data_IF_676403170847
#
_entry.id   IF_676403170847
#
_cell.length_a   1.000
_cell.length_b   1.000
_cell.length_c   1.000
_cell.angle_alpha   90.00
_cell.angle_beta   90.00
_cell.angle_gamma   90.00
#
_symmetry.space_group_name_H-M   'P 1'
#
loop_
_entity.id
_entity.type
_entity.pdbx_description
1 polymer ?
#
# COMPACT_ATOMS: atom_id res chain seq x y z
N UNK A 1 8.19 -4.13 15.11
CA UNK A 1 7.95 -3.56 15.46
C UNK A 1 9.33 -2.30 15.44
N UNK A 2 9.98 -2.54 16.99
CA UNK A 2 11.27 -1.76 17.12
C UNK A 2 12.05 -1.58 16.30
N UNK A 3 12.63 -2.62 15.14
CA UNK A 3 13.88 -2.70 13.89
C UNK A 3 13.58 -1.87 12.80
N UNK A 4 12.20 -1.41 12.70
CA UNK A 4 11.67 -0.20 11.50
C UNK A 4 12.32 0.77 11.93
N UNK A 5 12.62 1.50 13.37
CA UNK A 5 13.00 2.69 13.80
C UNK A 5 14.46 2.12 14.16
N UNK A 6 15.23 1.23 13.89
CA UNK A 6 16.44 1.03 13.73
C UNK A 6 17.68 1.97 13.06
N UNK A 7 18.48 2.33 13.94
CA UNK A 7 19.54 3.62 12.75
C UNK A 7 20.10 2.94 11.79
N UNK A 8 20.10 1.39 11.85
CA UNK A 8 20.88 1.01 10.70
C UNK A 8 19.72 0.36 9.76
N UNK A 9 19.94 0.78 8.04
CA UNK A 9 19.19 0.30 7.32
C UNK A 9 18.81 -0.79 7.23
N UNK A 10 19.84 -1.68 6.97
CA UNK A 10 19.58 -3.58 6.73
C UNK A 10 18.87 -4.12 7.94
N UNK A 11 18.77 -3.29 9.62
CA UNK A 11 17.59 -3.90 10.31
C UNK A 11 16.25 -3.15 9.85
N UNK A 12 16.04 -2.12 9.04
CA UNK A 12 15.05 -1.63 8.89
C UNK A 12 14.22 -2.53 7.51
N UNK A 13 15.23 -2.38 6.23
CA UNK A 13 15.07 -3.67 5.88
C UNK A 13 14.44 -5.00 6.04
N UNK A 14 15.39 -5.90 6.62
CA UNK A 14 14.55 -6.76 7.21
C UNK A 14 13.22 -7.26 8.37
N UNK A 15 13.14 -6.00 8.94
CA UNK A 15 12.00 -5.50 9.33
C UNK A 15 10.65 -5.54 8.31
N UNK A 16 10.63 -4.43 7.32
CA UNK A 16 9.94 -4.43 5.74
C UNK A 16 9.45 -5.91 5.60
N UNK A 17 10.47 -6.76 5.52
CA UNK A 17 10.45 -8.08 5.04
C UNK A 17 9.91 -8.77 6.05
N UNK A 18 10.23 -8.77 7.35
CA UNK A 18 9.48 -9.47 8.41
C UNK A 18 7.86 -9.39 8.55
N UNK A 19 7.61 -8.13 7.95
CA UNK A 19 6.19 -7.50 8.04
C UNK A 19 5.61 -7.91 6.67
N UNK A 20 5.80 -8.10 5.67
CA UNK A 20 5.42 -8.06 4.56
C UNK A 20 5.18 -9.81 4.48
N UNK A 21 6.19 -10.79 5.08
CA UNK A 21 6.01 -12.29 5.17
C UNK A 21 4.90 -12.43 6.14
N UNK A 22 4.78 -11.80 7.41
CA UNK A 22 3.44 -12.03 8.25
C UNK A 22 2.40 -11.70 7.89
N UNK A 23 2.23 -10.47 6.44
CA UNK A 23 0.76 -10.11 5.51
C UNK A 23 0.87 -11.14 4.64
N UNK A 24 1.55 -12.01 3.84
CA UNK A 24 1.20 -12.81 3.25
C UNK A 24 1.24 -13.74 3.55
N UNK A 25 1.43 -14.75 4.97
CA UNK A 25 1.04 -15.69 5.25
C UNK A 25 -0.42 -15.76 6.49
N UNK A 26 -0.45 -14.43 6.97
CA UNK A 26 -1.24 -14.62 7.48
C UNK A 26 -2.58 -14.18 7.09
N UNK A 27 -3.51 -14.92 6.96
CA UNK A 27 -4.95 -14.70 6.23
C UNK A 27 -5.80 -14.59 6.88
N UNK A 28 -6.61 -13.35 6.41
CA UNK A 28 -7.34 -12.71 6.96
C UNK A 28 -8.98 -13.85 7.04
N UNK A 29 -9.26 -13.87 5.80
CA UNK A 29 -10.25 -15.03 5.80
C UNK A 29 -9.76 -16.66 5.63
N UNK A 30 -10.01 -17.76 5.99
CA UNK A 30 -9.50 -18.83 6.06
C UNK A 30 -11.03 -19.79 4.83
N UNK A 31 -10.44 -20.54 3.54
CA UNK A 31 -11.00 -20.70 2.33
C UNK A 31 -12.55 -21.53 3.62
N UNK A 32 -13.37 -21.11 4.08
CA UNK A 32 -14.73 -22.01 4.70
C UNK A 32 -15.66 -21.10 5.05
N UNK A 33 -16.68 -20.95 4.51
CA UNK A 33 -18.00 -20.21 3.92
C UNK A 33 -18.66 -20.35 6.07
N UNK A 34 -17.84 -18.98 6.60
CA UNK A 34 -18.62 -17.95 7.72
C UNK A 34 -19.18 -16.71 6.84
N UNK A 35 -20.72 -16.54 7.25
CA UNK A 35 -21.68 -15.77 7.00
C UNK A 35 -20.80 -14.44 7.79
N UNK A 36 -21.03 -13.25 6.57
CA UNK A 36 -20.56 -12.39 7.20
C UNK A 36 -21.61 -11.95 8.09
N UNK A 37 -21.86 -11.47 9.19
CA UNK A 37 -23.17 -11.05 9.94
C UNK A 37 -23.26 -9.38 9.34
N UNK A 38 -23.89 -8.82 9.17
CA UNK A 38 -24.08 -7.29 9.42
C UNK A 38 -23.82 -6.19 10.26
N UNK A 39 -22.51 -5.97 10.37
CA UNK A 39 -22.13 -5.09 11.01
C UNK A 39 -22.78 -3.36 11.42
N UNK A 40 -23.48 -3.77 12.29
CA UNK A 40 -24.25 -2.64 13.30
C UNK A 40 -24.31 -2.72 15.21
N UNK A 41 -23.12 -3.75 15.52
CA UNK A 41 -22.76 -3.53 16.90
C UNK A 41 -21.75 -3.49 17.02
N UNK A 42 -21.11 -2.34 17.10
CA UNK A 42 -19.53 -2.78 17.69
C UNK A 42 -18.96 -1.18 17.59
N UNK A 43 -19.81 -0.17 17.61
CA UNK A 43 -19.46 0.95 18.27
C UNK A 43 -19.64 1.77 19.69
N UNK A 44 -18.58 1.39 20.47
CA UNK A 44 -18.51 1.99 21.97
C UNK A 44 -18.03 1.28 22.59
N UNK A 45 -16.29 0.64 22.45
CA UNK A 45 -15.60 0.27 23.24
C UNK A 45 -14.11 0.32 22.89
N UNK A 46 -13.48 1.63 23.31
CA UNK A 46 -12.20 2.16 23.42
C UNK A 46 -11.51 1.37 23.64
N UNK A 47 -10.89 0.13 23.53
CA UNK A 47 -10.43 -1.25 23.65
C UNK A 47 -8.73 -0.56 23.58
N UNK A 48 -8.31 -0.21 24.93
CA UNK A 48 -6.84 -0.04 24.93
C UNK A 48 -6.16 -2.01 25.00
N UNK A 49 -6.04 -2.25 23.84
CA UNK A 49 -5.53 -4.02 23.71
C UNK A 49 -4.08 -4.05 24.30
N UNK A 50 -4.18 -4.55 25.04
CA UNK A 50 -2.41 -5.07 25.93
C UNK A 50 -2.63 -6.65 25.81
N UNK A 51 -3.76 -7.43 25.21
CA UNK A 51 -3.56 -8.44 25.21
C UNK A 51 -4.77 -9.20 24.07
N UNK A 52 -4.40 -9.19 22.63
CA UNK A 52 -4.92 -9.86 21.70
C UNK A 52 -4.44 -11.48 21.95
N UNK A 53 -4.98 -12.21 22.84
CA UNK A 53 -4.94 -13.81 22.76
C UNK A 53 -5.34 -14.19 21.75
N UNK A 54 -4.37 -14.50 20.82
CA UNK A 54 -4.41 -15.78 19.56
C UNK A 54 -5.04 -16.92 20.14
N UNK A 55 -6.07 -17.37 20.29
CA UNK A 55 -6.44 -18.24 20.87
C UNK A 55 -6.66 -19.49 19.52
N UNK A 56 -5.83 -20.70 19.78
CA UNK A 56 -5.32 -21.49 18.64
C UNK A 56 -7.01 -22.45 19.12
N UNK A 57 -8.09 -22.10 19.34
CA UNK A 57 -9.51 -23.11 19.76
C UNK A 57 -10.45 -22.44 19.73
N UNK A 58 -11.21 -22.76 18.33
CA UNK A 58 -12.57 -22.90 18.30
C UNK A 58 -13.23 -21.75 16.93
N UNK A 59 -12.80 -20.55 17.17
CA UNK A 59 -13.58 -19.60 16.16
C UNK A 59 -12.70 -18.30 15.16
N UNK A 60 -12.32 -18.62 14.33
CA UNK A 60 -11.40 -17.25 14.23
C UNK A 60 -12.01 -16.14 14.05
N UNK A 61 -11.37 -15.41 14.27
CA UNK A 61 -12.04 -13.83 14.52
C UNK A 61 -11.46 -13.00 13.21
N UNK A 62 -12.67 -12.90 11.95
CA UNK A 62 -12.02 -12.33 10.85
C UNK A 62 -11.61 -10.95 11.32
N UNK A 63 -12.44 -10.12 12.19
CA UNK A 63 -12.55 -8.88 12.37
C UNK A 63 -11.09 -8.73 13.28
N UNK A 64 -10.67 -9.53 14.36
CA UNK A 64 -9.61 -9.28 15.27
C UNK A 64 -7.93 -9.40 13.76
N UNK A 65 -8.24 -10.22 13.03
CA UNK A 65 -7.20 -10.71 12.10
C UNK A 65 -6.88 -9.75 11.28
N UNK A 66 -8.23 -9.10 10.09
CA UNK A 66 -8.39 -7.91 9.54
C UNK A 66 -7.77 -6.87 10.85
N UNK A 67 -8.08 -6.21 12.01
CA UNK A 67 -7.92 -5.56 12.22
C UNK A 67 -6.18 -6.02 13.03
N UNK A 68 -5.49 -6.61 13.04
CA UNK A 68 -4.17 -7.01 13.19
C UNK A 68 -3.20 -6.74 11.87
N UNK A 69 -3.81 -7.38 10.88
CA UNK A 69 -3.31 -6.98 9.56
C UNK A 69 -3.06 -5.45 9.24
N UNK A 70 -4.02 -4.40 9.35
CA UNK A 70 -4.69 -3.09 9.44
C UNK A 70 -3.66 -2.47 10.13
N UNK A 71 -3.17 -3.06 11.45
CA UNK A 71 -1.92 -2.77 12.18
C UNK A 71 -0.54 -2.75 11.43
N UNK A 72 -0.48 -3.94 11.16
CA UNK A 72 1.07 -4.15 10.44
C UNK A 72 0.74 -2.67 9.27
N UNK A 73 -0.20 -3.23 8.53
CA UNK A 73 0.27 -2.04 7.33
C UNK A 73 0.01 -0.60 7.63
N UNK A 74 -0.76 -0.33 8.48
CA UNK A 74 0.07 1.72 9.70
C UNK A 74 1.29 1.64 9.96
N UNK A 75 2.08 0.09 10.40
CA UNK A 75 3.34 0.59 10.44
C UNK A 75 4.02 0.37 9.32
N UNK A 76 3.90 -0.42 8.28
CA UNK A 76 4.33 -0.24 6.78
C UNK A 76 4.04 1.13 6.62
N UNK A 77 3.73 1.79 6.43
CA UNK A 77 2.77 3.29 6.06
C UNK A 77 4.24 4.20 6.26
N UNK A 78 4.45 4.10 7.65
CA UNK A 78 5.78 4.80 8.23
C UNK A 78 7.02 4.83 7.53
N UNK A 79 6.88 3.52 6.15
CA UNK A 79 8.37 3.47 5.61
C UNK A 79 8.19 4.26 4.69
N UNK A 80 7.06 4.84 4.07
CA UNK A 80 7.38 5.49 3.33
C UNK A 80 7.74 6.84 3.72
N UNK A 81 8.33 7.60 4.65
CA UNK A 81 8.58 8.38 5.15
C UNK A 81 10.66 8.03 5.77
N UNK A 82 10.64 7.16 5.08
CA UNK A 82 12.27 6.53 5.44
C UNK A 82 13.19 6.59 4.03
N UNK A 83 14.31 6.12 4.01
CA UNK A 83 14.80 6.01 3.04
C UNK A 83 15.00 5.07 2.27
N UNK A 84 14.95 5.46 0.87
CA UNK A 84 14.69 5.39 -0.93
C UNK A 84 14.55 3.61 -0.85
N UNK A 85 16.03 2.75 0.08
CA UNK A 85 15.98 1.32 -0.11
C UNK A 85 15.22 0.95 0.93
N UNK A 86 14.31 1.42 2.03
CA UNK A 86 13.31 1.01 2.72
C UNK A 86 12.13 0.92 1.89
N UNK A 87 11.72 2.21 1.23
CA UNK A 87 10.44 2.56 0.09
C UNK A 87 10.68 1.06 -0.63
N UNK A 88 11.97 0.95 -1.22
CA UNK A 88 11.96 0.04 -2.55
C UNK A 88 11.42 -1.25 -1.95
N UNK A 89 11.88 -1.76 -0.61
CA UNK A 89 11.53 -2.99 -0.52
C UNK A 89 9.90 -2.98 0.19
N UNK A 90 9.54 -2.06 0.43
CA UNK A 90 8.33 -2.12 0.62
C UNK A 90 7.31 -2.60 -1.03
N UNK A 91 7.99 -1.51 -1.55
CA UNK A 91 7.04 -1.38 -2.76
C UNK A 91 7.30 -3.10 -3.54
N UNK A 92 8.13 -3.77 -3.47
CA UNK A 92 8.40 -4.72 -4.24
C UNK A 92 7.74 -5.82 -3.61
N UNK A 93 7.78 -6.17 -2.38
CA UNK A 93 7.07 -7.01 -1.42
C UNK A 93 5.16 -7.03 -1.68
N UNK A 94 4.59 -5.66 -1.02
CA UNK A 94 3.33 -5.26 -1.07
C UNK A 94 2.29 -5.75 -2.05
N UNK A 95 2.76 -5.88 -3.46
CA UNK A 95 2.13 -6.49 -4.34
C UNK A 95 1.28 -8.13 -4.01
N UNK A 96 2.27 -8.93 -3.97
CA UNK A 96 2.16 -10.65 -2.83
C UNK A 96 1.28 -10.54 -1.77
N UNK A 97 1.68 -9.43 -1.12
CA UNK A 97 0.35 -9.40 0.26
C UNK A 97 -0.98 -9.00 -0.34
N UNK A 98 -1.53 -8.29 -1.37
CA UNK A 98 -2.39 -7.83 -2.36
C UNK A 98 -3.00 -8.84 -2.37
N UNK A 99 -2.00 -9.92 -3.97
CA UNK A 99 -2.54 -11.37 -3.59
C UNK A 99 -3.31 -12.05 -2.67
N UNK A 100 -2.74 -12.09 -1.88
CA UNK A 100 -2.61 -13.24 -0.92
C UNK A 100 -4.06 -12.29 0.26
N UNK A 101 -3.89 -11.30 0.49
CA UNK A 101 -5.10 -10.71 1.08
C UNK A 101 -6.01 -9.85 0.55
N UNK A 102 -6.93 -10.01 -0.24
CA UNK A 102 -7.87 -9.30 -0.88
C UNK A 102 -8.39 -8.35 0.13
N UNK A 103 -8.58 -8.68 0.87
CA UNK A 103 -9.36 -7.52 2.26
C UNK A 103 -8.28 -6.63 2.16
N UNK A 104 -6.87 -6.58 2.26
CA UNK A 104 -6.25 -5.79 2.31
C UNK A 104 -6.32 -4.39 0.61
N UNK A 105 -6.85 -5.09 -0.03
CA UNK A 105 -6.58 -3.98 -1.38
C UNK A 105 -7.00 -2.80 -1.22
N UNK A 106 -7.73 -2.35 -0.82
CA UNK A 106 -8.21 -1.15 -0.69
C UNK A 106 -7.09 -0.03 0.18
N UNK A 107 -7.11 -0.52 1.38
CA UNK A 107 -5.82 0.23 2.43
C UNK A 107 -4.24 0.08 1.10
N UNK A 108 -4.04 -1.05 0.72
CA UNK A 108 -2.51 -0.75 -0.14
C UNK A 108 -3.00 -0.05 -1.13
N UNK A 109 -4.08 0.22 -1.94
CA UNK A 109 -4.31 0.78 -2.55
C UNK A 109 -4.02 2.17 -2.51
N UNK A 110 -4.83 2.74 -1.38
CA UNK A 110 -4.63 4.28 -0.63
C UNK A 110 -3.50 4.38 -0.52
N UNK A 111 -2.76 3.54 0.34
CA UNK A 111 -1.09 3.32 0.49
C UNK A 111 -0.48 4.02 -0.61
N UNK A 112 -0.96 3.54 -1.84
CA UNK A 112 0.20 3.80 -3.10
C UNK A 112 -0.45 5.14 -3.69
N UNK A 113 -1.48 4.94 -4.00
CA UNK A 113 -2.02 6.33 -4.70
C UNK A 113 -1.71 7.21 -3.89
N UNK A 114 -2.02 7.50 -2.51
CA UNK A 114 -1.52 8.54 -1.49
C UNK A 114 0.39 9.01 -1.63
N UNK A 115 0.87 8.11 -1.47
CA UNK A 115 2.21 8.03 -2.13
C UNK A 115 2.22 9.02 -3.19
N UNK A 116 2.00 8.03 -4.23
CA UNK A 116 2.24 8.56 -5.63
C UNK A 116 1.47 10.22 -6.31
N UNK A 117 0.55 10.40 -5.50
CA UNK A 117 -0.04 11.56 -5.40
C UNK A 117 0.84 12.99 -4.76
N UNK A 118 1.99 12.43 -4.09
CA UNK A 118 2.99 13.43 -4.16
C UNK A 118 3.79 14.16 -4.93
N UNK A 119 3.86 12.98 -6.12
CA UNK A 119 5.27 13.18 -7.29
C UNK A 119 4.43 13.52 -8.35
N UNK A 120 2.67 13.13 -8.45
CA UNK A 120 2.15 13.69 -9.30
C UNK A 120 1.60 15.16 -9.49
N UNK A 121 1.88 15.77 -10.47
CA UNK A 121 1.38 17.13 -10.93
C UNK A 121 0.12 16.95 -11.63
N UNK A 122 -1.50 17.33 -10.90
CA UNK A 122 -2.63 16.90 -10.92
C UNK A 122 -2.69 18.06 -12.60
N UNK A 123 -2.05 19.64 -12.36
CA UNK A 123 -2.30 19.98 -13.23
C UNK A 123 -2.47 19.57 -14.91
N UNK A 124 -3.25 19.04 -16.04
CA UNK A 124 -3.47 18.86 -16.91
C UNK A 124 -2.38 19.13 -17.97
N UNK A 125 -2.20 20.55 -18.15
CA UNK A 125 -1.62 21.48 -18.99
C UNK A 125 0.22 21.28 -18.73
N UNK A 126 0.41 21.50 -17.40
CA UNK A 126 2.01 21.25 -17.21
C UNK A 126 3.14 19.76 -17.52
N UNK A 127 3.31 19.96 -18.19
CA UNK A 127 4.63 18.60 -18.33
C UNK A 127 5.74 19.41 -17.75
N UNK A 128 6.88 18.33 -17.72
CA UNK A 128 6.17 16.96 -17.42
C UNK A 128 5.24 16.40 -16.20
N UNK A 129 4.39 15.53 -16.19
CA UNK A 129 3.25 14.96 -14.98
C UNK A 129 3.93 15.04 -14.00
N UNK A 130 5.39 14.41 -13.40
CA UNK A 130 5.75 14.12 -12.29
C UNK A 130 6.70 15.34 -12.12
N UNK A 131 6.69 15.51 -10.75
CA UNK A 131 7.59 16.18 -10.38
C UNK A 131 8.86 15.40 -9.66
N UNK A 132 10.01 15.30 -10.37
CA UNK A 132 11.19 14.95 -10.19
C UNK A 132 12.18 14.98 -9.64
N UNK A 133 12.07 16.58 -9.23
CA UNK A 133 12.64 17.23 -8.13
C UNK A 133 12.75 16.85 -6.56
N UNK A 134 11.25 16.06 -6.53
CA UNK A 134 10.89 15.38 -4.64
C UNK A 134 11.47 13.97 -5.30
N UNK A 135 12.16 13.40 -6.19
CA UNK A 135 12.48 12.22 -5.98
C UNK A 135 13.77 11.78 -6.19
N UNK A 136 14.87 13.03 -5.82
CA UNK A 136 16.58 13.57 -6.59
C UNK A 136 16.50 14.57 -4.92
N UNK A 137 17.85 13.38 -4.44
CA UNK A 137 18.48 14.52 -2.76
C UNK A 137 20.03 14.42 -3.39
N UNK A 138 20.30 15.33 -2.41
CA UNK A 138 22.16 15.58 -2.26
C UNK A 138 22.71 15.22 -1.14
N UNK A 139 23.42 14.13 -0.60
CA UNK A 139 24.05 13.45 0.25
C UNK A 139 25.37 13.09 -0.12
N UNK A 140 26.30 13.80 0.62
CA UNK A 140 27.78 14.06 0.40
C UNK A 140 28.27 14.77 -0.71
N UNK A 141 27.70 15.57 -1.47
CA UNK A 141 27.61 16.07 -2.46
C UNK A 141 27.39 15.51 -3.84
N UNK A 142 26.72 14.24 -3.74
CA UNK A 142 25.96 13.33 -4.58
C UNK A 142 24.85 12.94 -4.80
N UNK A 143 24.34 13.06 -5.66
CA UNK A 143 23.03 13.29 -6.28
C UNK A 143 22.65 11.46 -5.64
N UNK A 144 21.48 11.64 -4.71
CA UNK A 144 20.63 10.43 -4.12
C UNK A 144 19.39 10.17 -4.81
N UNK A 145 18.97 9.07 -4.74
CA UNK A 145 17.44 9.04 -5.05
C UNK A 145 16.67 8.49 -3.54
N UNK A 146 16.11 9.82 -3.30
CA UNK A 146 14.91 10.08 -2.28
C UNK A 146 13.82 8.97 -2.69
N UNK A 147 13.29 9.24 -3.45
CA UNK A 147 11.23 8.09 -3.68
C UNK A 147 12.21 7.39 -5.21
N UNK A 148 11.59 5.82 -5.23
CA UNK A 148 12.52 4.68 -5.88
C UNK A 148 11.20 5.03 -6.89
N UNK A 149 10.49 6.01 -7.49
CA UNK A 149 9.20 5.83 -8.33
C UNK A 149 8.62 4.96 -9.35
N UNK A 150 9.90 4.60 -10.15
CA UNK A 150 9.47 3.17 -10.80
C UNK A 150 9.24 2.27 -9.82
N UNK A 151 9.42 2.06 -9.10
CA UNK A 151 9.08 0.61 -7.73
C UNK A 151 7.72 0.77 -7.14
N UNK A 152 7.21 2.17 -7.42
CA UNK A 152 6.17 2.96 -6.43
C UNK A 152 5.08 2.73 -7.54
N UNK A 153 5.08 3.36 -9.06
CA UNK A 153 4.10 3.09 -10.31
C UNK A 153 3.98 1.60 -10.57
N UNK A 154 4.98 0.80 -10.35
CA UNK A 154 4.54 -0.65 -10.59
C UNK A 154 3.68 -1.79 -9.57
N UNK A 155 4.34 -1.10 -8.52
CA UNK A 155 3.37 -1.49 -7.20
C UNK A 155 2.06 -1.15 -7.52
N UNK A 156 1.69 0.40 -7.88
CA UNK A 156 0.46 1.19 -7.79
C UNK A 156 -0.22 0.37 -8.97
N UNK A 157 0.02 0.38 -10.08
CA UNK A 157 -0.46 -0.48 -11.27
C UNK A 157 -0.59 -1.92 -11.36
N UNK A 158 0.56 -3.07 -10.20
CA UNK A 158 -0.03 -4.09 -10.61
C UNK A 158 -1.07 -4.64 -9.48
N UNK A 159 -0.88 -3.84 -8.15
CA UNK A 159 -2.03 -3.71 -7.24
C UNK A 159 -3.65 -3.16 -7.90
N UNK A 160 -3.34 -2.31 -8.59
CA UNK A 160 -4.82 -1.69 -8.98
C UNK A 160 -5.26 -2.84 -10.34
N UNK A 161 -4.49 -3.41 -11.18
CA UNK A 161 -4.62 -4.17 -12.06
C UNK A 161 -5.58 -5.69 -11.50
N UNK A 162 -5.10 -5.83 -10.19
CA UNK A 162 -5.40 -7.03 -9.32
C UNK A 162 -6.69 -6.72 -8.80
N UNK A 163 -6.88 -5.88 -8.34
CA UNK A 163 -8.12 -5.36 -7.94
C UNK A 163 -9.08 -5.10 -8.58
N UNK A 164 -8.84 -4.44 -9.61
CA UNK A 164 -9.97 -4.19 -10.58
C UNK A 164 -10.61 -5.92 -11.30
N UNK A 165 -9.73 -6.78 -11.42
CA UNK A 165 -9.74 -7.99 -11.97
C UNK A 165 -10.91 -8.63 -11.11
N UNK A 166 -10.52 -8.36 -9.52
CA UNK A 166 -11.46 -9.33 -8.43
C UNK A 166 -13.05 -8.36 -8.41
N UNK A 167 -13.06 -7.05 -8.86
CA UNK A 167 -14.29 -6.41 -8.53
C UNK A 167 -15.12 -7.00 -10.23
N UNK A 168 -14.45 -7.17 -10.73
CA UNK A 168 -15.18 -7.46 -12.22
C UNK A 168 -16.14 -9.25 -11.90
N UNK A 169 -15.60 -9.95 -10.97
CA UNK A 169 -15.56 -11.50 -10.28
C UNK A 169 -16.91 -11.17 -9.00
N UNK A 170 -16.90 -10.32 -8.12
CA UNK A 170 -17.38 -10.47 -7.24
C UNK A 170 -18.95 -9.62 -7.56
N UNK A 171 -20.06 -10.76 -6.98
CA UNK A 171 -21.41 -9.45 -6.83
C UNK A 171 -21.11 -8.85 -5.98
N UNK A 172 -20.83 -9.12 -4.72
CA UNK A 172 -20.50 -7.50 -3.72
C UNK A 172 -20.01 -6.09 -4.17
N UNK A 173 -20.35 -4.96 -4.38
CA UNK A 173 -20.19 -3.98 -4.63
C UNK A 173 -19.18 -2.94 -3.54
N UNK A 174 -17.71 -3.12 -3.62
CA UNK A 174 -17.37 -2.54 -3.02
C UNK A 174 -16.77 -1.17 -3.66
N UNK A 175 -18.14 -0.02 -3.38
CA UNK A 175 -17.92 1.13 -3.93
C UNK A 175 -16.58 1.64 -3.60
N UNK A 176 -16.05 1.40 -2.49
CA UNK A 176 -14.82 2.27 -2.03
C UNK A 176 -13.96 2.36 -2.77
N UNK A 177 -13.71 1.02 -3.03
CA UNK A 177 -12.48 0.12 -3.75
C UNK A 177 -12.47 0.73 -5.64
N UNK A 178 -13.64 0.70 -5.76
CA UNK A 178 -14.27 0.95 -7.23
C UNK A 178 -13.95 2.63 -7.43
N UNK A 179 -14.35 3.65 -6.78
CA UNK A 179 -14.49 4.57 -6.55
C UNK A 179 -12.80 5.06 -6.47
N UNK A 180 -11.64 4.27 -5.92
CA UNK A 180 -10.50 4.69 -5.57
C UNK A 180 -9.66 3.98 -7.10
N UNK A 181 -9.68 2.72 -7.78
CA UNK A 181 -9.43 2.68 -8.72
C UNK A 181 -9.78 3.53 -10.22
N UNK A 182 -11.20 4.14 -10.24
CA UNK A 182 -11.32 5.27 -10.77
C UNK A 182 -10.38 6.48 -11.19
N UNK A 183 -9.92 7.01 -9.75
CA UNK A 183 -9.27 7.97 -9.18
C UNK A 183 -8.12 7.60 -10.05
N UNK A 184 -7.21 6.44 -9.62
CA UNK A 184 -5.94 5.73 -9.89
C UNK A 184 -5.57 5.85 -11.74
N UNK A 185 -7.03 5.24 -12.48
CA UNK A 185 -7.06 5.00 -13.29
C UNK A 185 -6.86 6.21 -14.07
N UNK A 186 -7.58 7.37 -13.82
CA UNK A 186 -7.72 8.55 -14.67
C UNK A 186 -6.14 9.20 -14.19
N UNK A 187 -5.59 9.36 -13.42
CA UNK A 187 -4.37 9.48 -13.12
C UNK A 187 -3.27 8.95 -13.86
N UNK A 188 -2.92 7.47 -13.96
CA UNK A 188 -2.22 6.80 -14.58
C UNK A 188 -2.60 7.16 -16.25
N UNK A 189 -3.52 7.47 -16.26
CA UNK A 189 -3.78 7.64 -18.36
C UNK A 189 -3.55 9.13 -18.28
N UNK A 190 -3.65 9.82 -17.21
CA UNK A 190 -3.24 11.35 -17.66
C UNK A 190 -1.63 11.61 -17.61
N UNK A 191 -0.99 10.35 -16.89
CA UNK A 191 0.46 10.30 -16.66
C UNK A 191 1.18 9.93 -18.20
N UNK A 192 0.30 8.60 -18.88
CA UNK A 192 0.65 8.16 -19.82
C UNK A 192 0.94 9.16 -20.68
N UNK A 193 -0.50 10.11 -21.05
CA UNK A 193 -0.69 10.90 -21.87
C UNK A 193 0.07 11.75 -22.12
N UNK A 194 0.33 12.54 -20.97
CA UNK A 194 1.72 13.88 -20.63
C UNK A 194 2.94 13.25 -21.04
N UNK A 195 3.48 11.99 -20.26
CA UNK A 195 4.92 11.53 -20.68
C UNK A 195 5.32 11.67 -22.04
N UNK A 196 4.29 10.60 -22.89
CA UNK A 196 4.61 10.39 -24.43
C UNK A 196 4.65 11.96 -25.22
N UNK A 197 3.96 12.87 -24.16
CA UNK A 197 4.30 14.55 -24.79
C UNK A 197 5.49 15.40 -24.63
N UNK A 198 5.68 14.77 -23.17
CA UNK A 198 6.78 15.51 -23.13
C UNK A 198 8.38 15.20 -23.08
N UNK A 199 8.68 16.12 -23.61
CA UNK A 199 10.68 16.57 -24.22
C UNK A 199 11.33 16.33 -23.31
N UNK A 200 12.49 16.15 -23.23
CA UNK A 200 13.66 16.20 -22.19
C UNK A 200 14.03 17.46 -21.86
N UNK A 201 13.40 18.52 -22.42
CA UNK A 201 13.76 19.86 -22.53
C UNK A 201 12.76 20.37 -21.02
N UNK A 202 11.67 19.71 -20.73
CA UNK A 202 10.55 19.78 -19.99
C UNK A 202 10.55 19.68 -18.11
N UNK A 203 12.09 18.65 -18.58
CA UNK A 203 12.81 17.70 -17.08
C UNK A 203 13.93 18.69 -16.57
#
# INVERSE_FOLDING_TARGET
KKSMFSKNLESRKIAVTGFLLILKHFRIDLEGGGFSLPSQIAFSQSYSCSQVIVSTQGRYNVAANEAFCLEILGSLKKCLSQDSYVRQQLYEGIYEVSCRNPQLSNSILDLLFSQFLKYFIRDPIILPPLDLNLCIGEEDEKAVILEPLPYLLHALQMCASKSAKRLDRDEDEDESLSHLLDDVEECLASLTKRLIKSSLEDF
#
